data_IF_113721585626
#
_entry.id   IF_113721585626
#
_cell.length_a   1.000
_cell.length_b   1.000
_cell.length_c   1.000
_cell.angle_alpha   90.00
_cell.angle_beta   90.00
_cell.angle_gamma   90.00
#
_symmetry.space_group_name_H-M   'P 1'
#
loop_
_entity.id
_entity.type
_entity.pdbx_description
1 polymer ?
#
# COMPACT_ATOMS: atom_id res chain seq x y z
N UNK A 1 14.40 -16.27 -38.55
CA UNK A 1 13.67 -16.41 -36.97
C UNK A 1 14.93 -16.26 -35.95
N UNK A 2 15.37 -14.97 -35.19
CA UNK A 2 16.00 -14.87 -34.55
C UNK A 2 15.90 -15.48 -33.04
N UNK A 3 16.46 -16.04 -32.64
CA UNK A 3 15.93 -17.20 -31.30
C UNK A 3 15.76 -15.99 -30.06
N UNK A 4 14.31 -16.17 -29.87
CA UNK A 4 14.28 -15.09 -28.43
C UNK A 4 14.62 -15.89 -27.06
N UNK A 5 16.06 -14.93 -26.94
CA UNK A 5 16.30 -14.29 -25.75
C UNK A 5 15.57 -14.51 -24.41
N UNK A 6 15.55 -14.95 -23.53
CA UNK A 6 14.94 -15.32 -22.10
C UNK A 6 14.66 -13.92 -21.75
N UNK A 7 13.75 -12.96 -22.03
CA UNK A 7 13.68 -11.77 -21.18
C UNK A 7 13.37 -11.69 -19.85
N UNK A 8 14.18 -12.52 -19.19
CA UNK A 8 14.64 -12.33 -17.51
C UNK A 8 15.70 -11.28 -17.25
N UNK A 9 15.17 -10.28 -17.34
CA UNK A 9 16.17 -8.93 -16.43
C UNK A 9 15.41 -9.16 -14.91
N UNK A 10 15.67 -10.20 -14.17
CA UNK A 10 15.68 -10.29 -12.73
C UNK A 10 16.38 -9.17 -12.53
N UNK A 11 16.06 -8.16 -11.56
CA UNK A 11 16.50 -7.37 -10.37
C UNK A 11 17.13 -8.24 -9.87
N UNK A 12 19.03 -7.65 -10.83
CA UNK A 12 20.27 -7.91 -10.51
C UNK A 12 20.11 -8.01 -8.66
N UNK A 13 20.20 -9.29 -8.03
CA UNK A 13 20.75 -9.74 -6.78
C UNK A 13 22.10 -9.04 -6.64
N UNK A 14 22.22 -7.77 -5.84
CA UNK A 14 23.29 -7.32 -4.97
C UNK A 14 23.01 -7.97 -3.57
N UNK A 15 24.23 -8.85 -3.37
CA UNK A 15 24.62 -10.11 -2.25
C UNK A 15 24.61 -11.37 -2.76
N UNK A 16 24.74 -11.85 -1.96
CA UNK A 16 25.17 -13.20 -1.46
C UNK A 16 23.60 -13.77 -1.43
N UNK A 17 23.79 -14.97 -2.01
CA UNK A 17 22.10 -15.81 -2.60
C UNK A 17 21.59 -16.35 -1.36
N UNK A 18 20.11 -16.06 -0.78
CA UNK A 18 19.89 -16.68 0.34
C UNK A 18 18.53 -17.78 0.19
N UNK A 19 17.94 -18.26 1.43
CA UNK A 19 17.09 -19.43 1.05
C UNK A 19 15.99 -18.84 1.68
N UNK A 20 14.58 -19.31 1.54
CA UNK A 20 13.69 -18.31 2.45
C UNK A 20 13.23 -18.47 3.84
N UNK A 21 14.27 -19.28 4.30
CA UNK A 21 13.74 -19.03 5.80
C UNK A 21 15.16 -17.94 6.22
N UNK A 22 15.96 -17.37 5.48
CA UNK A 22 16.57 -16.19 5.89
C UNK A 22 15.63 -15.33 5.28
N UNK A 23 15.26 -14.98 4.36
CA UNK A 23 14.37 -14.13 3.36
C UNK A 23 12.87 -13.80 5.28
N UNK A 24 12.77 -14.56 4.90
CA UNK A 24 11.92 -14.79 6.52
C UNK A 24 12.22 -14.04 7.39
N UNK A 25 13.42 -14.18 8.14
CA UNK A 25 14.00 -13.61 9.46
C UNK A 25 14.41 -12.09 8.98
N UNK A 26 14.55 -11.63 7.93
CA UNK A 26 15.13 -10.71 7.46
C UNK A 26 14.02 -9.44 7.10
N UNK A 27 13.14 -10.02 6.76
CA UNK A 27 11.81 -9.39 6.30
C UNK A 27 10.53 -9.58 7.96
N UNK A 28 10.69 -9.89 8.57
CA UNK A 28 10.16 -10.47 9.67
C UNK A 28 8.52 -11.07 9.59
N UNK A 29 9.00 -11.86 7.87
CA UNK A 29 7.70 -12.54 7.70
C UNK A 29 7.76 -14.05 8.42
N UNK A 30 6.90 -14.68 8.28
CA UNK A 30 6.72 -16.17 7.87
C UNK A 30 6.94 -16.82 6.80
N UNK A 31 7.48 -18.08 6.67
CA UNK A 31 7.91 -18.47 5.92
C UNK A 31 6.49 -18.96 4.91
N UNK A 32 5.07 -19.01 5.39
CA UNK A 32 4.13 -19.11 5.02
C UNK A 32 3.48 -18.34 4.36
N UNK A 33 3.67 -16.76 5.19
CA UNK A 33 3.33 -15.79 4.34
C UNK A 33 3.99 -15.11 2.81
N UNK A 34 5.39 -15.39 2.63
CA UNK A 34 6.47 -15.07 2.06
C UNK A 34 5.91 -16.45 0.27
N UNK A 35 5.62 -17.60 1.03
CA UNK A 35 4.86 -18.80 0.04
C UNK A 35 3.77 -18.41 -0.46
N UNK A 36 2.67 -17.63 0.01
CA UNK A 36 1.76 -16.88 -0.35
C UNK A 36 2.02 -15.84 -1.06
N UNK A 37 2.63 -14.81 -1.22
CA UNK A 37 3.02 -13.93 -1.93
C UNK A 37 3.66 -14.18 -3.45
N UNK A 38 4.68 -15.13 -3.02
CA UNK A 38 4.87 -16.22 -4.54
C UNK A 38 3.80 -17.03 -5.37
N UNK A 39 2.83 -17.60 -4.65
CA UNK A 39 1.76 -18.42 -5.31
C UNK A 39 0.81 -17.30 -5.82
N UNK A 40 0.64 -15.75 -5.09
CA UNK A 40 0.32 -14.48 -5.55
C UNK A 40 0.70 -14.24 -7.33
N UNK A 41 1.88 -15.00 -7.54
CA UNK A 41 2.72 -14.32 -8.51
C UNK A 41 3.19 -12.67 -8.21
N UNK A 42 3.62 -12.60 -6.98
CA UNK A 42 4.11 -10.99 -6.18
C UNK A 42 5.57 -10.66 -6.70
N UNK A 43 6.01 -12.06 -6.49
CA UNK A 43 7.78 -11.92 -6.38
C UNK A 43 8.62 -12.10 -7.69
N UNK A 44 8.35 -11.63 -8.48
CA UNK A 44 9.42 -11.81 -9.61
C UNK A 44 11.06 -12.05 -9.16
N UNK A 45 11.60 -12.86 -10.47
CA UNK A 45 12.86 -13.22 -10.50
C UNK A 45 13.74 -13.92 -9.42
N UNK A 46 13.25 -14.38 -8.45
CA UNK A 46 13.51 -16.12 -8.03
C UNK A 46 13.97 -16.90 -9.08
N UNK A 47 15.33 -16.89 -8.52
CA UNK A 47 16.66 -18.04 -8.97
C UNK A 47 16.18 -19.78 -8.86
N UNK A 48 16.59 -20.51 -9.04
CA UNK A 48 17.42 -21.60 -8.15
C UNK A 48 18.41 -21.97 -8.27
N UNK A 49 18.80 -23.14 -7.60
CA UNK A 49 20.56 -23.35 -7.09
C UNK A 49 20.31 -24.62 -8.34
N UNK A 50 21.36 -25.41 -7.65
CA UNK A 50 21.47 -26.48 -8.60
C UNK A 50 20.51 -27.92 -8.09
N UNK A 51 20.34 -27.90 -7.18
CA UNK A 51 19.43 -28.19 -6.20
C UNK A 51 18.24 -27.95 -6.36
N UNK A 52 17.76 -26.91 -7.30
CA UNK A 52 16.01 -26.86 -7.83
C UNK A 52 15.58 -25.70 -6.16
N UNK A 53 16.53 -25.34 -5.09
CA UNK A 53 15.74 -24.87 -4.13
C UNK A 53 16.14 -23.00 -4.66
N UNK A 54 14.55 -22.39 -4.25
CA UNK A 54 14.69 -20.78 -4.42
C UNK A 54 15.76 -19.66 -3.85
N UNK A 55 15.90 -19.50 -4.43
CA UNK A 55 17.18 -18.29 -3.67
C UNK A 55 16.74 -16.83 -4.04
N UNK A 56 16.79 -16.09 -2.72
CA UNK A 56 16.53 -15.02 -2.75
C UNK A 56 17.68 -13.66 -2.50
N UNK A 57 17.63 -12.80 -2.44
CA UNK A 57 18.21 -12.00 -2.24
C UNK A 57 18.21 -10.76 -1.78
N UNK A 58 18.80 -9.79 -1.56
CA UNK A 58 18.14 -8.05 -0.96
C UNK A 58 17.59 -7.98 -1.46
N UNK A 59 17.44 -7.71 -2.92
CA UNK A 59 15.84 -6.63 -3.72
C UNK A 59 14.53 -7.33 -3.34
N UNK A 60 14.54 -8.97 -3.28
CA UNK A 60 13.59 -9.45 -2.65
C UNK A 60 12.98 -8.90 -1.07
N UNK A 61 14.02 -8.64 -0.25
CA UNK A 61 14.00 -8.36 1.16
C UNK A 61 12.55 -7.12 0.94
N UNK A 62 13.46 -5.81 0.08
CA UNK A 62 13.03 -4.75 0.07
C UNK A 62 11.84 -4.43 -0.76
N UNK A 63 11.63 -5.75 -1.71
CA UNK A 63 10.47 -5.92 -2.67
C UNK A 63 8.55 -6.42 -1.64
N UNK A 64 8.92 -7.24 -0.67
CA UNK A 64 7.89 -7.83 0.05
C UNK A 64 8.08 -6.88 0.94
N UNK A 65 8.63 -6.21 1.41
CA UNK A 65 8.05 -4.69 2.03
C UNK A 65 7.32 -3.71 1.59
N UNK A 66 8.04 -3.71 -0.18
CA UNK A 66 6.56 -2.92 -1.08
C UNK A 66 5.30 -3.40 -0.83
N UNK A 67 5.09 -4.62 -1.47
CA UNK A 67 4.15 -5.64 -1.53
C UNK A 67 3.28 -5.61 0.03
N UNK A 68 3.68 -5.88 0.73
CA UNK A 68 3.04 -5.98 2.19
C UNK A 68 2.41 -4.61 2.81
N UNK A 69 3.49 -3.22 2.06
CA UNK A 69 2.80 -1.66 2.23
C UNK A 69 1.38 -1.82 1.65
N UNK A 70 1.50 -1.94 0.59
CA UNK A 70 0.26 -1.82 -0.74
C UNK A 70 -0.58 -2.34 -0.61
N UNK A 71 -0.61 -3.43 -0.08
CA UNK A 71 -1.69 -4.46 0.79
C UNK A 71 -2.43 -4.19 1.21
N UNK A 72 -1.87 -3.61 2.37
CA UNK A 72 -1.82 -3.01 3.81
C UNK A 72 -2.54 -1.43 3.64
N UNK A 73 -2.02 -0.75 2.60
CA UNK A 73 -3.15 0.43 2.48
C UNK A 73 -3.84 -0.14 1.52
N UNK A 74 -4.22 -0.74 1.11
CA UNK A 74 -5.62 -1.23 0.15
C UNK A 74 -5.67 -1.53 -1.23
N UNK A 75 -3.90 -1.34 -1.49
CA UNK A 75 -4.11 -2.11 -2.75
C UNK A 75 -4.30 -3.83 -3.48
N UNK A 76 -5.66 -4.04 -4.43
CA UNK A 76 -5.96 -5.16 -4.59
C UNK A 76 -4.68 -5.99 -5.47
N UNK A 77 -4.95 -7.18 -4.65
CA UNK A 77 -3.89 -8.86 -5.58
C UNK A 77 -3.68 -8.57 -6.88
N UNK A 78 -4.77 -7.85 -7.87
CA UNK A 78 -4.88 -7.45 -9.05
C UNK A 78 -4.25 -6.68 -9.08
N UNK A 79 -4.13 -5.21 -9.18
CA UNK A 79 -2.74 -4.01 -9.08
C UNK A 79 -1.54 -4.56 -8.38
N UNK A 80 -1.61 -5.48 -8.00
CA UNK A 80 -0.31 -5.32 -7.55
C UNK A 80 0.38 -6.73 -8.36
N UNK A 81 -0.19 -7.57 -9.10
CA UNK A 81 0.16 -8.22 -9.81
C UNK A 81 0.49 -7.43 -10.89
N UNK A 82 -0.35 -6.63 -11.49
CA UNK A 82 -0.13 -5.47 -12.75
C UNK A 82 0.83 -4.87 -12.11
N UNK A 83 1.47 -4.38 -11.09
CA UNK A 83 3.05 -3.44 -10.98
C UNK A 83 3.82 -4.38 -10.73
N UNK A 84 3.42 -5.90 -10.86
CA UNK A 84 4.93 -7.02 -10.59
C UNK A 84 4.78 -6.82 -11.68
N UNK A 85 3.98 -7.19 -13.05
CA UNK A 85 3.89 -7.62 -14.46
C UNK A 85 4.99 -6.45 -14.99
N UNK A 86 4.57 -5.00 -14.85
CA UNK A 86 5.35 -3.93 -15.36
C UNK A 86 6.77 -4.17 -15.31
N UNK A 87 6.63 -4.25 -13.80
CA UNK A 87 8.63 -4.54 -13.32
C UNK A 87 9.49 -5.30 -13.77
N UNK A 88 8.43 -6.84 -13.96
CA UNK A 88 9.30 -7.59 -15.06
C UNK A 88 9.73 -6.82 -16.22
N UNK A 89 8.96 -6.46 -17.20
CA UNK A 89 9.44 -5.37 -18.43
C UNK A 89 10.82 -5.00 -18.20
N UNK A 90 11.07 -4.34 -17.30
CA UNK A 90 12.12 -3.49 -16.93
C UNK A 90 12.13 -2.02 -17.18
N UNK A 91 12.92 -1.17 -17.55
CA UNK A 91 12.77 0.58 -17.94
C UNK A 91 12.35 1.02 -18.33
N UNK A 92 11.42 0.08 -19.47
CA UNK A 92 10.21 0.53 -20.24
C UNK A 92 9.12 0.63 -19.94
N UNK A 93 9.01 -0.02 -19.06
CA UNK A 93 7.60 0.03 -18.21
C UNK A 93 7.69 1.69 -17.19
N UNK A 94 8.31 2.58 -16.77
CA UNK A 94 8.98 2.81 -15.52
C UNK A 94 7.84 4.11 -15.26
N UNK A 95 7.60 4.63 -16.29
CA UNK A 95 6.55 5.75 -16.60
C UNK A 95 5.00 5.07 -15.38
N UNK A 96 4.41 4.09 -16.51
CA UNK A 96 3.46 3.55 -16.01
C UNK A 96 3.19 2.39 -14.73
N UNK A 97 4.46 2.04 -14.45
CA UNK A 97 5.05 1.65 -12.60
C UNK A 97 4.35 2.58 -11.35
N UNK A 98 5.19 4.25 -12.12
CA UNK A 98 5.18 5.54 -11.34
C UNK A 98 3.55 5.86 -11.38
N UNK A 99 3.12 5.92 -12.30
CA UNK A 99 1.33 6.85 -12.50
C UNK A 99 0.74 5.33 -11.79
N UNK A 100 0.84 4.28 -11.65
CA UNK A 100 -0.40 3.19 -10.70
C UNK A 100 0.16 3.21 -9.43
N UNK A 101 1.22 3.38 -8.79
CA UNK A 101 1.54 3.79 -7.78
C UNK A 101 1.48 5.85 -7.23
N UNK A 102 1.37 6.31 -7.65
CA UNK A 102 0.77 7.43 -7.81
C UNK A 102 -0.85 7.73 -7.64
N UNK A 103 -1.81 6.73 -8.54
CA UNK A 103 -3.10 6.57 -8.26
C UNK A 103 -3.21 6.13 -7.18
N UNK A 104 -2.72 5.00 -6.29
CA UNK A 104 -2.39 4.38 -5.28
C UNK A 104 -2.31 5.75 -4.38
N UNK A 105 -1.33 6.18 -3.88
CA UNK A 105 -0.49 7.21 -3.47
C UNK A 105 -2.18 8.08 -3.06
N UNK A 106 -3.20 8.81 -4.37
CA UNK A 106 -3.89 10.02 -4.22
C UNK A 106 -5.44 8.84 -3.13
N UNK A 107 -5.31 7.94 -3.54
CA UNK A 107 -6.64 6.72 -2.67
C UNK A 107 -6.28 6.59 -1.31
N UNK A 108 -4.80 6.54 -0.78
CA UNK A 108 -4.17 6.38 0.43
C UNK A 108 -4.43 7.92 1.19
N UNK A 109 -4.34 9.29 0.63
CA UNK A 109 -4.38 10.40 1.27
C UNK A 109 -5.83 10.52 1.26
N UNK A 110 -6.72 10.20 0.33
CA UNK A 110 -7.70 10.51 0.42
C UNK A 110 -8.84 9.58 2.05
N UNK A 111 -8.39 8.48 2.30
CA UNK A 111 -8.80 7.76 3.08
C UNK A 111 -7.94 8.17 4.46
N UNK A 112 -6.84 8.96 4.57
CA UNK A 112 -6.28 9.39 5.36
C UNK A 112 -6.71 10.33 6.12
N UNK A 113 -7.13 11.63 5.01
CA UNK A 113 -7.84 12.99 5.21
C UNK A 113 -9.18 12.27 5.83
N UNK A 114 -9.71 11.15 5.34
CA UNK A 114 -11.35 10.40 5.70
C UNK A 114 -10.83 10.19 7.70
N UNK A 115 -10.16 9.65 7.93
CA UNK A 115 -9.84 8.75 9.50
C UNK A 115 -9.62 9.98 10.29
N UNK A 116 -9.26 10.90 9.63
CA UNK A 116 -8.10 12.38 10.31
C UNK A 116 -9.96 12.94 10.64
N UNK A 117 -10.51 13.19 9.89
CA UNK A 117 -12.28 14.10 10.05
C UNK A 117 -13.13 13.40 10.96
N UNK A 118 -12.59 11.41 10.56
CA UNK A 118 -13.70 10.60 11.84
C UNK A 118 -13.05 11.18 12.84
N UNK A 119 -11.59 11.07 13.22
CA UNK A 119 -11.24 10.80 14.34
C UNK A 119 -11.04 12.50 15.41
N UNK A 120 -11.20 13.56 14.77
CA UNK A 120 -11.48 14.21 14.85
C UNK A 120 -13.26 14.90 15.69
N UNK A 121 -14.32 14.19 15.38
CA UNK A 121 -15.52 14.19 15.80
C UNK A 121 -15.36 12.84 17.23
N UNK A 122 -14.64 12.17 17.17
CA UNK A 122 -14.29 11.47 18.14
C UNK A 122 -13.78 11.60 19.39
N UNK A 123 -12.75 12.75 18.88
CA UNK A 123 -11.71 13.40 19.79
C UNK A 123 -12.78 14.01 20.75
N UNK A 124 -14.15 15.14 20.05
CA UNK A 124 -14.76 16.04 20.35
C UNK A 124 -15.85 15.29 21.07
N UNK A 125 -16.04 13.98 21.03
CA UNK A 125 -17.28 13.25 21.77
C UNK A 125 -16.39 13.11 22.97
N UNK A 126 -14.97 12.63 23.21
CA UNK A 126 -14.02 12.32 24.23
C UNK A 126 -14.46 13.50 25.12
N UNK A 127 -13.98 14.98 24.78
CA UNK A 127 -14.02 16.04 25.42
C UNK A 127 -14.98 16.33 26.12
N UNK A 128 -16.67 16.27 25.05
CA UNK A 128 -17.74 16.51 25.90
C UNK A 128 -18.27 15.25 26.79
N UNK A 129 -17.70 14.12 26.79
CA UNK A 129 -17.89 13.22 28.06
C UNK A 129 -17.24 13.16 29.19
N UNK A 130 -15.94 14.18 29.13
CA UNK A 130 -14.56 14.36 30.10
C UNK A 130 -15.60 15.69 31.23
N UNK A 131 -15.78 16.55 30.14
CA UNK A 131 -16.66 17.71 30.86
C UNK A 131 -17.54 17.13 31.83
N UNK A 132 -18.39 16.85 30.79
CA UNK A 132 -19.95 15.95 31.56
C UNK A 132 -19.14 15.27 33.18
N UNK A 133 -18.66 14.86 32.94
CA UNK A 133 -17.93 13.68 34.30
C UNK A 133 -17.43 14.54 35.39
N UNK A 134 -17.11 15.76 34.87
CA UNK A 134 -16.35 17.00 35.91
C UNK A 134 -17.05 18.14 36.79
N UNK A 135 -18.39 18.33 35.31
CA UNK A 135 -18.54 19.59 35.82
C UNK A 135 -20.26 18.75 36.81
N UNK A 136 -20.61 17.83 36.38
CA UNK A 136 -21.41 17.20 36.80
C UNK A 136 -23.06 17.14 35.87
N UNK A 137 -22.81 18.16 35.00
CA UNK A 137 -24.36 18.37 34.13
C UNK A 137 -23.70 18.33 32.50
N UNK A 138 -24.58 17.98 31.79
CA UNK A 138 -24.38 17.50 30.64
C UNK A 138 -24.06 18.73 29.49
N UNK A 139 -22.97 19.13 28.75
CA UNK A 139 -22.72 20.31 28.16
C UNK A 139 -23.77 20.17 27.04
N UNK A 140 -23.42 21.60 25.89
CA UNK A 140 -24.64 22.14 25.03
C UNK A 140 -23.79 20.79 24.20
N UNK A 141 -24.63 20.70 23.11
CA UNK A 141 -24.00 19.41 21.82
C UNK A 141 -23.01 20.52 20.94
N UNK A 142 -23.24 21.32 20.99
CA UNK A 142 -22.01 22.48 19.85
C UNK A 142 -20.54 23.07 20.11
N UNK A 143 -19.44 23.05 19.54
CA UNK A 143 -18.68 23.72 18.94
C UNK A 143 -19.21 23.99 17.48
N UNK A 144 -19.20 25.05 16.64
CA UNK A 144 -19.70 25.20 15.58
C UNK A 144 -18.64 25.68 14.51
N UNK A 145 -19.26 24.23 14.09
CA UNK A 145 -18.59 24.67 11.86
C UNK A 145 -20.02 23.75 11.85
N UNK A 146 -21.05 24.99 11.00
CA UNK A 146 -22.15 25.22 10.29
C UNK A 146 -20.96 25.23 9.28
N UNK A 147 -20.55 24.44 7.97
CA UNK A 147 -20.25 24.88 6.76
C UNK A 147 -20.60 25.54 6.21
N UNK A 148 -20.65 27.37 5.98
CA UNK A 148 -21.47 28.26 5.63
C UNK A 148 -21.63 27.76 3.88
N UNK A 149 -22.41 27.09 3.49
CA UNK A 149 -22.94 26.52 2.20
C UNK A 149 -23.77 28.09 1.87
N UNK A 150 -23.24 29.20 1.75
CA UNK A 150 -23.63 30.30 0.83
C UNK A 150 -24.80 30.08 0.39
N UNK A 151 -26.24 30.74 0.37
CA UNK A 151 -27.02 29.84 -0.43
C UNK A 151 -27.37 30.36 -2.22
N UNK A 152 -27.26 29.48 -2.98
CA UNK A 152 -27.47 29.87 -4.39
C UNK A 152 -27.70 31.15 -4.28
N UNK A 153 -27.30 32.00 -5.16
CA UNK A 153 -28.02 33.41 -5.83
C UNK A 153 -29.08 32.86 -6.23
N UNK A 154 -30.56 33.59 -5.98
CA UNK A 154 -31.66 33.88 -6.63
C UNK A 154 -31.44 33.83 -8.22
N UNK A 155 -32.04 32.51 -8.60
CA UNK A 155 -31.81 33.11 -10.56
C UNK A 155 -33.40 33.55 -10.77
N UNK A 156 -32.35 34.84 -11.50
CA UNK A 156 -33.45 35.86 -11.54
C UNK A 156 -34.45 35.09 -12.99
N UNK A 157 -35.34 35.56 -13.33
CA UNK A 157 -36.83 35.70 -14.18
C UNK A 157 -36.95 34.35 -14.95
N UNK A 158 -38.62 34.47 -15.14
CA UNK A 158 -39.26 35.48 -15.96
C UNK A 158 -40.23 35.11 -16.05
#
# INVERSE_FOLDING_TARGET
>A
MPASEPVAAPVAAKGMPFHIGELATRTGRTVHAIRWYETQGLVPGVARDDGGRRLYGELHVGWLDLMERLRRTGMSIAEMRQYTALAVQGKVTLRERRDLLAAHRTRVTETIAEWKRALSLVDRKIDFYDEWMESGHRPPLIPAETPSLKPPKPRKAR
#
